data_IF_339050883085
#
_entry.id   IF_339050883085
#
_cell.length_a   1.000
_cell.length_b   1.000
_cell.length_c   1.000
_cell.angle_alpha   90.00
_cell.angle_beta   90.00
_cell.angle_gamma   90.00
#
_symmetry.space_group_name_H-M   'P 1'
#
loop_
_entity.id
_entity.type
_entity.pdbx_description
1 polymer ?
#
# COMPACT_ATOMS: atom_id res chain seq x y z
N UNK A 1 -3.71 -2.85 -4.09
CA UNK A 1 -4.10 -2.25 -2.55
C UNK A 1 -3.99 -1.00 -2.18
N UNK A 2 -5.08 -0.49 -1.53
CA UNK A 2 -4.62 0.94 -1.12
C UNK A 2 -3.45 1.10 0.06
N UNK A 3 -3.84 0.12 1.36
CA UNK A 3 -2.55 0.35 1.49
C UNK A 3 -1.05 -0.12 0.93
N UNK A 4 -0.76 -0.37 0.34
CA UNK A 4 0.21 -1.36 -0.47
C UNK A 4 1.14 0.18 -1.32
N UNK A 5 0.00 0.72 -1.37
CA UNK A 5 0.73 2.20 -1.61
C UNK A 5 0.84 3.48 -1.12
N UNK A 6 0.29 3.48 0.09
CA UNK A 6 0.56 4.16 1.36
C UNK A 6 1.60 3.64 1.76
N UNK A 7 1.71 2.36 2.20
CA UNK A 7 2.95 1.44 2.48
C UNK A 7 4.13 1.73 1.94
N UNK A 8 4.45 1.64 0.57
CA UNK A 8 6.08 2.27 -0.12
C UNK A 8 6.03 3.64 -0.27
N UNK A 9 4.80 4.33 -0.03
CA UNK A 9 5.31 6.12 0.12
C UNK A 9 5.89 6.30 1.52
N UNK A 10 5.02 5.78 2.95
CA UNK A 10 5.41 6.12 4.41
C UNK A 10 6.85 4.91 4.25
N UNK A 11 7.10 4.26 3.81
CA UNK A 11 8.67 3.36 4.07
C UNK A 11 9.75 3.91 3.68
N UNK A 12 9.53 4.54 2.66
CA UNK A 12 10.60 5.15 1.61
C UNK A 12 10.70 6.68 3.14
N UNK A 13 9.81 7.29 3.56
CA UNK A 13 9.97 8.48 4.42
C UNK A 13 10.62 7.66 5.93
N UNK A 14 10.15 7.00 6.34
CA UNK A 14 10.55 6.44 7.72
C UNK A 14 11.89 5.57 7.57
N UNK A 15 11.85 4.83 6.62
CA UNK A 15 13.48 4.17 5.96
C UNK A 15 14.68 5.62 5.88
N UNK A 16 13.98 6.67 5.16
CA UNK A 16 15.47 8.12 5.23
C UNK A 16 15.01 8.79 6.57
N UNK A 17 14.16 8.67 7.15
CA UNK A 17 14.48 9.04 8.57
C UNK A 17 14.93 7.97 9.91
N UNK A 18 15.26 7.26 9.63
CA UNK A 18 16.09 6.12 10.35
C UNK A 18 16.21 4.90 9.46
N UNK A 19 17.53 5.53 8.77
CA UNK A 19 18.13 3.83 8.02
C UNK A 19 18.15 2.57 8.71
N UNK A 20 17.87 3.03 9.99
CA UNK A 20 18.75 1.82 11.16
C UNK A 20 17.83 0.74 11.35
N UNK A 21 16.74 1.33 10.94
CA UNK A 21 14.72 0.30 11.75
C UNK A 21 14.80 -0.40 10.90
N UNK A 22 14.85 -1.70 11.21
CA UNK A 22 14.15 -3.00 10.83
C UNK A 22 13.11 -2.95 9.82
N UNK A 23 12.63 -3.32 9.00
CA UNK A 23 11.40 -3.67 7.90
C UNK A 23 10.65 -3.74 8.66
N UNK A 24 10.50 -5.04 9.46
CA UNK A 24 9.43 -5.07 9.98
C UNK A 24 8.63 -4.22 11.07
N UNK A 25 9.61 -3.33 11.81
CA UNK A 25 9.42 -1.84 12.83
C UNK A 25 9.02 -1.19 11.93
N UNK A 26 9.28 -0.62 10.86
CA UNK A 26 8.63 0.31 10.16
C UNK A 26 7.25 -0.23 9.28
N UNK A 27 6.95 -1.45 9.52
CA UNK A 27 5.78 -2.08 8.69
C UNK A 27 4.66 -1.98 9.66
N UNK A 28 5.51 -2.00 11.19
CA UNK A 28 4.33 -1.75 12.29
C UNK A 28 3.69 -0.34 12.16
N UNK A 29 4.65 0.31 12.41
CA UNK A 29 4.67 1.63 12.51
C UNK A 29 3.92 2.11 11.17
N UNK A 30 3.90 1.73 10.08
CA UNK A 30 2.74 2.33 8.68
C UNK A 30 1.41 1.76 9.03
N UNK A 31 1.21 0.49 9.75
CA UNK A 31 -0.13 0.01 10.19
C UNK A 31 -0.66 0.52 11.14
N UNK A 32 0.20 1.01 12.58
CA UNK A 32 -0.46 2.28 13.51
C UNK A 32 -0.98 3.59 12.73
N UNK A 33 -0.02 3.92 11.85
CA UNK A 33 -0.34 5.12 10.91
C UNK A 33 -1.36 5.42 9.93
N UNK A 34 -1.50 3.61 9.25
CA UNK A 34 -2.96 4.03 8.69
C UNK A 34 -4.52 3.93 9.37
N UNK A 35 -4.29 3.32 10.61
CA UNK A 35 -4.87 3.07 11.28
C UNK A 35 -5.64 4.54 12.41
N UNK A 36 -4.58 5.42 12.61
CA UNK A 36 -4.94 6.63 12.77
C UNK A 36 -5.17 7.60 11.70
N UNK A 37 -4.62 7.34 10.70
CA UNK A 37 -4.81 8.89 9.70
C UNK A 37 -5.78 8.96 9.18
N UNK A 38 -6.47 10.29 8.88
CA UNK A 38 -7.68 10.54 8.73
C UNK A 38 -8.67 9.55 7.87
N UNK A 39 -9.86 9.27 7.36
CA UNK A 39 -10.73 9.03 6.84
C UNK A 39 -10.26 9.36 5.22
N UNK A 40 -10.33 10.81 5.27
CA UNK A 40 -10.10 11.50 3.63
C UNK A 40 -8.65 10.96 3.11
N UNK A 41 -7.97 10.96 3.64
CA UNK A 41 -6.61 10.31 3.47
C UNK A 41 -6.70 8.87 2.86
N UNK A 42 -7.50 7.74 3.78
CA UNK A 42 -7.65 6.56 3.44
C UNK A 42 -8.69 6.48 2.34
N UNK A 43 -9.70 6.97 2.08
CA UNK A 43 -10.87 7.25 1.07
C UNK A 43 -10.16 7.56 -0.28
N UNK A 44 -8.99 8.69 -0.20
CA UNK A 44 -8.53 9.22 -1.46
C UNK A 44 -7.17 7.68 -2.12
N UNK A 45 -6.27 7.27 -1.09
CA UNK A 45 -5.67 6.28 -1.49
C UNK A 45 -6.43 4.35 -1.98
N UNK A 46 -7.71 4.89 -1.62
CA UNK A 46 -8.79 3.88 -2.04
C UNK A 46 -9.33 3.71 -3.19
N UNK A 47 -10.02 5.12 -3.37
CA UNK A 47 -9.76 5.75 -4.98
C UNK A 47 -8.77 5.08 -5.83
N UNK A 48 -8.05 5.98 -5.75
CA UNK A 48 -6.61 5.73 -6.43
C UNK A 48 -5.88 4.02 -6.48
N UNK A 49 -6.04 3.43 -5.36
CA UNK A 49 -6.10 1.68 -5.52
C UNK A 49 -7.00 1.40 -6.38
N UNK A 50 -8.29 1.25 -6.15
CA UNK A 50 -9.17 1.27 -6.88
C UNK A 50 -8.99 1.21 -8.51
N UNK A 51 -9.32 2.97 -9.10
CA UNK A 51 -8.54 2.97 -10.01
C UNK A 51 -7.59 2.26 -10.92
N UNK A 52 -6.55 2.34 -10.08
CA UNK A 52 -5.34 1.67 -10.53
C UNK A 52 -5.96 -0.09 -10.72
N UNK A 53 -6.67 -0.59 -10.06
CA UNK A 53 -7.17 -2.07 -10.15
C UNK A 53 -7.77 -2.03 -10.98
N UNK A 54 -8.84 -0.68 -11.64
CA UNK A 54 -9.43 -0.95 -12.90
C UNK A 54 -8.57 -0.80 -14.08
N UNK A 55 -7.97 -0.14 -14.32
CA UNK A 55 -6.94 0.22 -15.00
C UNK A 55 -6.03 -0.64 -15.33
N UNK A 56 -5.64 -1.50 -14.39
CA UNK A 56 -5.21 -2.83 -14.63
C UNK A 56 -5.74 -3.64 -15.00
N UNK A 57 -7.27 -4.13 -14.65
CA UNK A 57 -8.34 -5.07 -15.03
C UNK A 57 -8.54 -4.64 -16.76
N UNK A 58 -8.56 -3.45 -17.22
CA UNK A 58 -8.85 -3.07 -18.44
C UNK A 58 -7.78 -3.09 -19.63
N UNK A 59 -6.38 -2.67 -18.87
CA UNK A 59 -4.92 -3.11 -19.50
C UNK A 59 -4.82 -4.29 -19.66
N UNK A 60 -5.10 -5.53 -18.74
CA UNK A 60 -5.07 -6.52 -18.91
C UNK A 60 -6.38 -7.68 -18.56
N UNK A 61 -6.74 -7.20 -19.66
CA UNK A 61 -8.44 -8.51 -20.29
C UNK A 61 -7.87 -10.02 -19.61
N UNK A 62 -8.43 -10.72 -18.57
CA UNK A 62 -7.38 -12.09 -18.65
C UNK A 62 -6.77 -12.43 -17.45
N UNK A 63 -6.45 -10.96 -16.66
CA UNK A 63 -5.54 -11.07 -15.53
C UNK A 63 -6.22 -11.73 -14.48
N UNK A 64 -6.19 -13.19 -13.98
CA UNK A 64 -6.36 -13.81 -13.01
C UNK A 64 -5.53 -14.34 -12.34
N UNK A 65 -5.42 -13.24 -11.37
CA UNK A 65 -4.57 -13.77 -10.13
C UNK A 65 -4.76 -15.24 -9.58
N UNK A 66 -4.03 -16.20 -10.03
CA UNK A 66 -3.71 -18.17 -9.77
C UNK A 66 -2.54 -17.53 -8.36
N UNK A 67 -2.90 -17.49 -7.12
CA UNK A 67 -2.23 -17.92 -6.16
C UNK A 67 -1.47 -19.38 -6.49
N UNK A 68 -0.32 -19.57 -6.69
CA UNK A 68 0.24 -20.53 -6.92
C UNK A 68 0.01 -21.26 -5.25
N UNK A 69 -0.34 -22.15 -5.04
CA UNK A 69 -0.42 -23.40 -4.21
C UNK A 69 1.14 -23.76 -3.53
N UNK A 70 1.48 -23.83 -2.64
CA UNK A 70 2.36 -24.96 -2.45
C UNK A 70 1.88 -26.31 -2.41
#
# INVERSE_FOLDING_TARGET
NCFVLYRLAKHLEIKALNPGLSNNDCSKIIAQLWRHETPEVRDEYKRRAEEEKRQHTIAHPGYQYQPRKP
#
